data_IF_408510265041
#
_entry.id   IF_408510265041
#
_cell.length_a   1.000
_cell.length_b   1.000
_cell.length_c   1.000
_cell.angle_alpha   90.00
_cell.angle_beta   90.00
_cell.angle_gamma   90.00
#
_symmetry.space_group_name_H-M   'P 1'
#
loop_
_entity.id
_entity.type
_entity.pdbx_description
1 polymer ?
#
# COMPACT_ATOMS: atom_id res chain seq x y z
N UNK A 1 -15.49 -2.96 0.37
CA UNK A 1 -15.98 -2.77 0.33
C UNK A 1 -15.45 -1.80 -1.21
N UNK A 2 -15.96 -1.81 -2.51
CA UNK A 2 -15.52 -1.31 -3.36
C UNK A 2 -16.29 0.32 -3.51
N UNK A 3 -15.46 1.34 -3.65
CA UNK A 3 -16.43 2.60 -4.44
C UNK A 3 -16.18 2.43 -5.93
N UNK A 4 -17.08 2.12 -6.74
CA UNK A 4 -17.20 2.04 -7.83
C UNK A 4 -17.01 3.10 -8.52
N UNK A 5 -17.77 4.45 -7.58
CA UNK A 5 -17.62 5.29 -8.51
C UNK A 5 -16.06 6.29 -8.61
N UNK A 6 -15.38 5.97 -7.43
CA UNK A 6 -13.79 6.38 -7.18
C UNK A 6 -13.13 5.44 -8.43
N UNK A 7 -13.45 4.35 -8.42
CA UNK A 7 -12.91 3.30 -9.60
C UNK A 7 -12.81 3.96 -10.93
N UNK A 8 -14.39 4.07 -11.37
CA UNK A 8 -14.69 4.17 -12.76
C UNK A 8 -13.77 6.02 -13.11
N UNK A 9 -13.49 7.01 -11.70
CA UNK A 9 -12.57 8.29 -12.72
C UNK A 9 -11.67 7.91 -12.34
N UNK A 10 -10.69 6.53 -12.20
CA UNK A 10 -9.73 6.27 -12.06
C UNK A 10 -9.09 6.67 -10.28
N UNK A 11 -10.15 7.08 -9.85
CA UNK A 11 -9.31 7.58 -8.10
C UNK A 11 -9.46 6.06 -7.43
N UNK A 12 -8.52 5.43 -6.82
CA UNK A 12 -8.12 4.82 -5.94
C UNK A 12 -7.96 4.67 -4.76
N UNK A 13 -7.80 3.95 -3.59
CA UNK A 13 -7.03 4.23 -1.95
C UNK A 13 -6.87 2.82 -1.81
N UNK A 14 -5.40 2.31 -0.98
CA UNK A 14 -5.08 1.43 -0.86
C UNK A 14 -4.66 1.32 0.96
N UNK A 15 -5.17 0.87 2.02
CA UNK A 15 -3.85 0.66 3.23
C UNK A 15 -2.74 0.56 3.03
N UNK A 16 -1.36 0.78 3.51
CA UNK A 16 -0.48 0.76 3.56
C UNK A 16 0.41 0.93 5.20
N UNK A 17 1.01 -0.03 4.96
CA UNK A 17 1.02 -0.71 6.57
C UNK A 17 3.14 0.16 6.91
N UNK A 18 2.92 1.35 7.34
CA UNK A 18 4.11 1.70 7.71
C UNK A 18 5.28 1.42 8.75
N UNK A 19 6.27 0.48 8.84
CA UNK A 19 6.95 0.06 10.30
C UNK A 19 8.21 1.14 9.97
N UNK A 20 8.63 1.78 11.01
CA UNK A 20 9.98 2.41 11.40
C UNK A 20 10.90 1.61 11.59
N UNK A 21 11.97 1.81 10.95
CA UNK A 21 13.25 1.23 10.92
C UNK A 21 13.93 1.84 12.34
N UNK A 22 15.54 1.77 12.00
CA UNK A 22 16.79 2.21 12.77
C UNK A 22 16.79 3.13 11.43
N UNK A 23 16.99 2.82 9.80
CA UNK A 23 17.20 3.94 9.06
C UNK A 23 16.75 4.41 8.40
N UNK A 24 15.15 4.03 8.62
CA UNK A 24 14.04 4.67 7.86
C UNK A 24 13.02 3.97 7.81
N UNK A 25 12.16 4.03 6.84
CA UNK A 25 10.46 3.16 6.73
C UNK A 25 10.68 1.76 5.97
N UNK A 26 10.14 1.34 6.04
CA UNK A 26 9.38 -0.38 5.36
C UNK A 26 8.09 0.00 5.11
N UNK A 27 7.59 -0.22 4.13
CA UNK A 27 5.96 -0.15 3.79
C UNK A 27 5.51 -1.55 3.26
N UNK A 28 4.12 -2.09 3.49
CA UNK A 28 3.78 -3.09 2.96
C UNK A 28 2.21 -2.63 2.26
N UNK A 29 1.65 -3.06 1.09
CA UNK A 29 0.33 -3.34 0.82
C UNK A 29 0.25 -4.56 0.70
N UNK A 30 -0.69 -4.57 1.85
CA UNK A 30 -1.18 -5.97 2.09
C UNK A 30 -2.31 -6.54 1.07
N UNK A 31 -3.34 -5.66 0.84
CA UNK A 31 -4.27 -5.28 -0.38
C UNK A 31 -3.66 -6.07 -1.98
N UNK A 32 -2.19 -5.72 -1.86
CA UNK A 32 -1.84 -5.81 -3.63
C UNK A 32 -0.42 -6.66 -3.11
N UNK A 33 -0.88 -7.62 -2.66
CA UNK A 33 0.13 -9.02 -2.46
C UNK A 33 1.63 -8.96 -1.85
N UNK A 34 1.20 -7.98 -0.64
CA UNK A 34 2.07 -7.99 0.07
C UNK A 34 3.24 -6.51 -0.74
N UNK A 35 2.88 -6.21 -1.72
CA UNK A 35 4.04 -5.23 -2.72
C UNK A 35 4.48 -4.03 -1.51
N UNK A 36 5.49 -4.29 -1.30
CA UNK A 36 7.05 -3.65 -0.61
C UNK A 36 7.86 -2.40 -0.91
N UNK A 37 8.20 -1.58 -0.29
CA UNK A 37 9.13 -0.47 -0.76
C UNK A 37 9.63 0.21 0.42
N UNK A 38 10.15 1.11 0.37
CA UNK A 38 10.77 1.71 1.49
C UNK A 38 11.39 2.78 0.95
N UNK A 39 11.45 3.62 2.26
CA UNK A 39 12.30 4.81 2.00
C UNK A 39 13.31 5.63 3.63
N UNK A 40 13.83 6.35 2.94
CA UNK A 40 15.13 6.87 4.37
C UNK A 40 14.07 7.54 5.40
N UNK A 41 13.18 8.42 5.46
CA UNK A 41 12.17 8.96 6.79
C UNK A 41 10.86 8.51 6.40
N UNK A 42 9.90 9.25 6.42
CA UNK A 42 8.83 8.71 6.30
C UNK A 42 8.27 9.70 5.01
N UNK A 43 8.89 11.00 4.85
CA UNK A 43 8.36 11.70 3.25
C UNK A 43 8.21 10.84 2.18
N UNK A 44 9.95 10.51 2.50
CA UNK A 44 10.42 9.66 1.38
C UNK A 44 10.06 8.12 1.06
N UNK A 45 10.06 7.71 1.96
CA UNK A 45 8.83 6.44 2.15
C UNK A 45 6.92 6.74 0.91
N UNK A 46 6.45 8.13 1.90
CA UNK A 46 5.39 8.06 1.33
C UNK A 46 5.68 8.34 -0.33
N UNK A 47 6.70 8.97 -0.90
CA UNK A 47 6.83 9.55 -1.89
C UNK A 47 7.25 8.05 -3.13
N UNK A 48 7.47 6.66 -2.14
CA UNK A 48 8.16 5.92 -2.94
C UNK A 48 6.46 4.95 -2.74
N UNK A 49 5.78 5.14 -1.88
CA UNK A 49 4.30 4.41 -1.66
C UNK A 49 3.51 4.54 -2.88
N UNK A 50 3.92 6.18 -2.97
CA UNK A 50 2.80 6.74 -3.96
C UNK A 50 2.99 5.88 -5.51
N UNK A 51 4.34 5.98 -5.80
CA UNK A 51 5.11 5.64 -7.12
C UNK A 51 4.92 4.17 -7.32
N UNK A 52 5.06 3.16 -6.48
CA UNK A 52 4.48 1.56 -6.34
C UNK A 52 3.63 1.60 -6.62
N UNK A 53 2.48 2.39 -5.76
CA UNK A 53 1.08 1.88 -6.10
C UNK A 53 0.53 2.24 -7.34
N UNK A 54 1.14 3.60 -8.20
CA UNK A 54 0.76 3.92 -9.45
C UNK A 54 1.18 2.53 -10.21
N UNK A 55 2.18 2.46 -10.23
CA UNK A 55 2.76 1.84 -11.05
C UNK A 55 2.33 0.31 -10.85
N UNK A 56 2.00 0.06 -9.86
CA UNK A 56 1.33 -1.80 -9.47
C UNK A 56 -0.11 -1.66 -10.55
N UNK A 57 -1.34 -0.16 -10.10
CA UNK A 57 -2.57 -0.34 -10.96
C UNK A 57 -2.11 0.04 -12.25
N UNK A 58 -1.15 0.57 -12.81
CA UNK A 58 -1.17 1.22 -14.07
C UNK A 58 -0.78 -0.51 -14.85
N UNK A 59 0.33 -1.28 -14.41
CA UNK A 59 0.15 -2.36 -15.09
C UNK A 59 -0.96 -3.31 -14.55
N UNK A 60 -1.57 -3.24 -13.80
CA UNK A 60 -2.96 -4.04 -13.94
C UNK A 60 -3.82 -3.83 -14.88
N UNK A 61 -3.90 -2.24 -15.23
CA UNK A 61 -4.82 -1.88 -16.08
C UNK A 61 -3.94 -1.76 -17.54
N UNK A 62 -2.98 -2.29 -17.92
CA UNK A 62 -1.98 -2.39 -18.83
C UNK A 62 -2.75 -3.87 -19.38
N UNK A 63 -2.56 -4.89 -18.39
CA UNK A 63 -2.56 -6.09 -18.52
C UNK A 63 -3.72 -6.99 -18.84
N UNK A 64 -5.04 -6.15 -18.72
CA UNK A 64 -6.33 -6.91 -18.16
C UNK A 64 -6.70 -6.86 -17.14
N UNK A 65 -5.62 -7.08 -15.82
CA UNK A 65 -5.76 -7.86 -14.83
C UNK A 65 -6.78 -6.82 -13.74
N UNK A 66 -7.79 -7.44 -13.28
CA UNK A 66 -9.00 -6.97 -11.92
C UNK A 66 -7.94 -6.21 -10.88
N UNK A 67 -8.28 -5.38 -10.46
CA UNK A 67 -7.34 -4.65 -9.05
C UNK A 67 -8.11 -5.33 -8.29
N UNK A 68 -7.21 -5.36 -6.92
CA UNK A 68 -7.95 -6.15 -5.84
C UNK A 68 -9.06 -4.97 -4.90
N UNK A 69 -10.34 -5.73 -4.37
CA UNK A 69 -10.43 -4.91 -3.83
C UNK A 69 -10.01 -4.03 -2.08
N UNK A 70 -9.82 -2.90 -2.02
CA UNK A 70 -9.49 -2.24 -0.74
C UNK A 70 -9.55 -2.95 0.40
N UNK A 71 -9.19 -3.32 1.32
CA UNK A 71 -9.66 -3.21 2.33
C UNK A 71 -10.15 -2.18 3.84
N UNK A 72 -10.76 -2.85 4.24
CA UNK A 72 -11.33 -0.96 5.24
C UNK A 72 -10.49 -0.48 5.77
N UNK A 73 -10.10 0.04 6.27
CA UNK A 73 -8.28 0.46 6.62
C UNK A 73 -8.31 0.47 8.42
N UNK A 74 -9.50 0.10 9.33
CA UNK A 74 -9.88 -0.15 10.27
C UNK A 74 -9.48 -1.80 10.56
N UNK A 75 -9.64 -2.71 9.27
CA UNK A 75 -9.53 -3.83 9.82
C UNK A 75 -8.16 -4.69 9.45
N UNK A 76 -7.50 -3.36 8.88
CA UNK A 76 -5.47 -3.74 9.05
C UNK A 76 -5.16 -3.99 10.07
N UNK A 77 -4.34 -4.77 10.65
CA UNK A 77 -3.58 -4.95 11.39
C UNK A 77 -2.35 -5.03 11.00
N UNK A 78 -1.18 -3.82 11.06
CA UNK A 78 -0.12 -3.81 10.47
C UNK A 78 1.18 -5.07 11.19
N UNK A 79 0.69 -5.64 12.24
CA UNK A 79 1.30 -6.83 13.52
C UNK A 79 0.60 -7.53 12.42
N UNK A 80 0.18 -8.20 12.52
CA UNK A 80 -0.37 -9.52 11.56
C UNK A 80 0.60 -9.44 10.06
N UNK A 81 0.06 -8.66 9.66
CA UNK A 81 0.78 -8.67 8.00
C UNK A 81 2.26 -8.57 8.06
N UNK A 82 2.58 -8.02 9.13
CA UNK A 82 4.07 -8.28 9.19
C UNK A 82 4.57 -10.06 9.50
N UNK A 83 4.38 -10.54 10.44
CA UNK A 83 3.72 -11.73 10.77
C UNK A 83 3.65 -12.97 9.61
N UNK A 84 2.88 -12.08 8.57
CA UNK A 84 2.50 -12.76 7.48
C UNK A 84 4.03 -13.02 6.20
N UNK A 85 4.43 -12.35 6.83
CA UNK A 85 6.20 -12.13 5.99
C UNK A 85 6.85 -13.00 6.29
N UNK A 86 6.99 -12.26 7.33
CA UNK A 86 8.37 -13.22 8.43
C UNK A 86 7.84 -13.10 10.09
N UNK A 87 7.64 -14.34 10.05
CA UNK A 87 7.67 -14.08 11.94
C UNK A 87 8.26 -13.40 12.98
N UNK A 88 9.69 -14.20 12.35
CA UNK A 88 10.75 -13.90 13.26
C UNK A 88 11.40 -12.02 13.03
N UNK A 89 10.72 -11.27 12.12
CA UNK A 89 11.04 -9.93 12.20
C UNK A 89 10.41 -9.31 13.23
N UNK A 90 11.60 -8.66 13.98
CA UNK A 90 11.21 -7.26 15.24
C UNK A 90 10.11 -6.73 14.40
N UNK A 91 9.44 -6.17 15.39
CA UNK A 91 8.42 -5.12 14.96
C UNK A 91 8.53 -3.68 15.64
N UNK A 92 8.67 -2.75 15.27
CA UNK A 92 9.11 -1.20 16.25
C UNK A 92 7.73 -0.65 16.02
N UNK A 93 7.62 0.45 15.94
CA UNK A 93 6.32 1.25 15.53
C UNK A 93 5.62 0.89 14.15
N UNK A 94 4.65 1.14 14.43
CA UNK A 94 3.84 0.27 13.21
C UNK A 94 2.88 1.49 12.96
N UNK A 95 2.23 2.22 11.74
CA UNK A 95 0.94 2.83 11.24
C UNK A 95 0.47 1.94 10.48
N UNK A 96 -0.94 2.52 9.80
CA UNK A 96 -1.52 1.94 8.89
C UNK A 96 -2.11 3.65 8.12
N UNK A 97 -1.68 3.87 7.04
CA UNK A 97 -2.29 5.64 6.24
C UNK A 97 -2.64 4.67 4.93
N UNK A 98 -4.16 5.45 4.83
CA UNK A 98 -4.97 5.18 3.26
C UNK A 98 -3.91 5.90 2.41
N UNK A 99 -3.47 5.00 1.13
CA UNK A 99 -2.57 6.29 0.35
C UNK A 99 -3.59 6.29 -1.20
N UNK A 100 -3.96 7.46 -1.40
CA UNK A 100 -4.62 7.31 -2.28
C UNK A 100 -4.14 8.37 -3.71
N UNK A 101 -4.34 7.52 -5.29
CA UNK A 101 -3.89 7.61 -6.15
C UNK A 101 -4.84 8.25 -7.37
N UNK A 102 -4.90 8.52 -8.32
CA UNK A 102 -5.71 8.69 -9.50
C UNK A 102 -4.95 8.45 -10.62
N UNK A 103 -5.46 7.60 -11.37
CA UNK A 103 -4.82 6.76 -12.29
C UNK A 103 -5.32 6.75 -13.81
N UNK A 104 -6.44 7.63 -13.85
CA UNK A 104 -7.21 7.97 -15.45
C UNK A 104 -5.79 8.11 -16.19
N UNK A 105 -4.87 9.82 -15.58
CA UNK A 105 -4.22 10.20 -16.19
C UNK A 105 -2.43 9.14 -16.23
N UNK A 106 -2.48 8.68 -17.42
CA UNK A 106 -1.59 8.07 -17.54
C UNK A 106 0.00 8.40 -17.60
#
# INVERSE_FOLDING_TARGET
>A
EVDFEAYRRGATAYPACFYKENDGYSVIFPDLNYLATQGDNFGDAMQMVLECLVGYLRAAQRDGDAIPVPSDLADVDPVAVSKELDPALPIGKASVHLVSVDIRRG
#
